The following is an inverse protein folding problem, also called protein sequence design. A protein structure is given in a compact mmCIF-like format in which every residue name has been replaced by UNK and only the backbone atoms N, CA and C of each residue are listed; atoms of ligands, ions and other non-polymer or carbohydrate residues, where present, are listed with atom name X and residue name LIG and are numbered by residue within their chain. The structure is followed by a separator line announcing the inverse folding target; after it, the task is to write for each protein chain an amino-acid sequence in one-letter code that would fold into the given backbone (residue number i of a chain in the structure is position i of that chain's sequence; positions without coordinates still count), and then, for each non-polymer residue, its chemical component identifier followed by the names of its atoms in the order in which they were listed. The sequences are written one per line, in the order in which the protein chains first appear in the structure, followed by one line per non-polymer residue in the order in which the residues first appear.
data_IF_847687671704
#
_entry.id   IF_847687671704
#
_cell.length_a   1.000
_cell.length_b   1.000
_cell.length_c   1.000
_cell.angle_alpha   90.00
_cell.angle_beta   90.00
_cell.angle_gamma   90.00
#
_symmetry.space_group_name_H-M   'P 1'
#
loop_
_entity.id
_entity.type
_entity.pdbx_description
1 polymer ?
#
# COMPACT_ATOMS: atom_id res chain seq x y z
N UNK A 1 21.97 -10.88 7.28
CA UNK A 1 22.03 -9.47 6.77
C UNK A 1 21.15 -8.51 6.98
N UNK A 2 20.88 -7.23 7.75
CA UNK A 2 19.79 -6.95 8.48
C UNK A 2 19.81 -5.34 7.45
N UNK A 3 19.07 -5.69 6.59
CA UNK A 3 18.44 -4.13 6.02
C UNK A 3 17.45 -3.82 6.35
N UNK A 4 17.30 -2.03 6.54
CA UNK A 4 16.00 -1.50 7.09
C UNK A 4 16.11 -0.24 6.66
N UNK A 5 15.05 0.13 5.85
CA UNK A 5 14.91 1.43 5.24
C UNK A 5 13.63 1.98 5.32
N UNK A 6 13.07 3.88 4.72
CA UNK A 6 12.34 4.09 5.54
C UNK A 6 11.43 4.32 3.64
N UNK A 7 10.60 4.00 3.62
CA UNK A 7 10.05 3.96 1.98
C UNK A 7 8.81 5.04 2.24
N UNK A 8 8.35 5.38 2.70
CA UNK A 8 7.20 6.52 2.78
C UNK A 8 6.85 7.41 4.40
N UNK A 9 6.25 8.49 4.51
CA UNK A 9 5.71 8.60 5.93
C UNK A 9 5.00 9.93 4.96
N UNK A 10 4.16 10.28 6.45
CA UNK A 10 2.06 11.07 5.87
C UNK A 10 2.67 11.69 7.72
N UNK A 11 1.88 12.69 7.13
CA UNK A 11 1.48 13.79 8.30
C UNK A 11 0.20 13.65 8.41
N UNK A 12 -0.21 13.56 9.62
CA UNK A 12 -1.74 14.17 10.03
C UNK A 12 -2.60 15.21 9.78
N UNK A 13 -3.72 15.13 9.25
CA UNK A 13 -4.67 16.36 9.06
C UNK A 13 -4.59 17.74 9.31
N UNK A 14 -3.69 17.32 11.12
CA UNK A 14 -3.65 18.87 11.64
C UNK A 14 -2.39 19.29 11.78
N UNK A 15 -1.63 18.78 11.27
CA UNK A 15 0.14 18.74 11.28
C UNK A 15 1.25 18.64 12.23
N UNK A 16 0.03 17.60 13.46
CA UNK A 16 0.63 17.24 14.87
C UNK A 16 1.22 16.15 15.56
N UNK A 17 1.12 15.43 13.85
CA UNK A 17 2.13 14.08 13.97
C UNK A 17 2.43 13.43 12.63
N UNK A 18 3.23 12.69 12.80
CA UNK A 18 4.25 11.96 11.53
C UNK A 18 3.76 10.39 11.66
N UNK A 19 3.76 9.52 10.73
CA UNK A 19 3.59 8.18 10.78
C UNK A 19 4.62 7.84 9.35
N UNK A 20 5.46 6.83 9.40
CA UNK A 20 6.24 6.18 8.66
C UNK A 20 6.48 4.91 8.59
N UNK A 21 6.59 4.36 7.67
CA UNK A 21 6.78 2.64 7.54
C UNK A 21 8.44 2.44 7.60
N UNK A 22 8.63 1.19 8.12
CA UNK A 22 10.04 0.66 8.05
C UNK A 22 9.88 -0.73 7.38
N UNK A 23 10.27 -1.52 6.57
CA UNK A 23 10.44 -2.32 5.52
C UNK A 23 12.09 -2.57 6.11
N UNK A 24 11.97 -3.89 7.01
CA UNK A 24 12.98 -4.56 7.29
C UNK A 24 13.25 -6.10 7.00
N UNK A 25 14.22 -6.43 6.13
CA UNK A 25 14.32 -7.51 5.34
C UNK A 25 15.48 -8.49 6.76
N UNK A 26 14.46 -9.90 6.70
CA UNK A 26 15.39 -10.77 8.09
C UNK A 26 15.22 -11.64 7.48
N UNK A 27 16.13 -13.07 7.85
CA UNK A 27 16.00 -14.24 8.22
C UNK A 27 15.64 -14.71 6.54
N UNK A 28 16.85 -14.78 5.66
CA UNK A 28 17.17 -14.91 4.51
C UNK A 28 17.26 -16.43 4.75
N UNK A 29 16.37 -17.27 3.95
CA UNK A 29 16.95 -18.53 3.76
C UNK A 29 17.16 -19.31 2.71
N UNK A 30 18.57 -19.72 2.36
CA UNK A 30 18.92 -20.26 1.07
C UNK A 30 18.00 -21.02 0.66
N UNK A 31 17.09 -21.06 0.00
CA UNK A 31 16.82 -22.10 -0.54
C UNK A 31 16.84 -21.81 -2.21
N UNK A 32 16.15 -23.08 -3.19
CA UNK A 32 16.52 -22.93 -4.65
C UNK A 32 15.75 -21.00 -5.54
N UNK A 33 14.74 -21.08 -4.29
CA UNK A 33 13.93 -19.82 -4.92
C UNK A 33 14.57 -18.96 -4.22
N UNK A 34 15.19 -18.61 -2.82
CA UNK A 34 15.42 -18.13 -1.95
C UNK A 34 14.04 -17.20 -1.08
N UNK A 35 13.84 -17.49 0.09
CA UNK A 35 12.86 -17.09 0.71
C UNK A 35 13.53 -16.45 1.93
N UNK A 36 12.94 -15.36 2.12
CA UNK A 36 13.17 -14.07 2.81
C UNK A 36 11.67 -13.62 3.71
N UNK A 37 11.91 -12.70 4.66
CA UNK A 37 11.03 -12.46 6.11
C UNK A 37 11.06 -10.75 6.22
N UNK A 38 9.98 -10.23 5.06
CA UNK A 38 9.89 -8.76 5.70
C UNK A 38 8.81 -8.46 6.31
N UNK A 39 9.79 -8.02 7.64
CA UNK A 39 9.02 -6.94 9.09
C UNK A 39 8.49 -5.87 8.42
N UNK A 40 7.32 -5.44 8.29
CA UNK A 40 6.82 -4.11 7.91
C UNK A 40 6.09 -3.37 9.23
N UNK A 41 7.19 -2.67 9.38
CA UNK A 41 6.71 -1.90 10.89
C UNK A 41 6.00 -0.39 10.87
N UNK A 42 4.72 0.33 11.39
CA UNK A 42 4.67 1.64 10.99
C UNK A 42 5.04 2.09 12.30
N UNK A 43 5.44 3.18 12.28
CA UNK A 43 5.74 4.26 13.86
C UNK A 43 4.88 5.16 13.67
N UNK A 44 4.33 6.41 14.17
CA UNK A 44 3.93 6.97 15.12
C UNK A 44 4.82 8.39 15.82
N UNK A 45 4.82 9.36 15.84
CA UNK A 45 5.33 10.41 16.95
C UNK A 45 4.77 11.80 16.73
N UNK A 46 4.79 12.83 17.22
CA UNK A 46 4.49 13.99 17.31
C UNK A 46 5.37 14.55 16.57
N UNK A 47 5.10 16.11 15.47
CA UNK A 47 5.85 16.57 14.87
C UNK A 47 7.29 16.88 15.10
N UNK A 48 7.60 17.02 16.63
CA UNK A 48 8.91 17.34 16.82
C UNK A 48 9.44 16.04 17.14
N UNK A 49 9.03 14.67 17.01
CA UNK A 49 9.57 13.02 17.31
C UNK A 49 9.30 12.64 18.46
N UNK A 50 8.76 13.38 19.53
CA UNK A 50 8.38 13.19 20.82
C UNK A 50 7.08 11.95 20.70
N UNK A 51 7.03 11.21 21.64
CA UNK A 51 6.10 10.19 21.85
C UNK A 51 6.09 9.06 20.72
N UNK A 52 7.03 8.59 20.30
CA UNK A 52 7.33 7.57 19.31
C UNK A 52 6.69 6.34 19.71
N UNK A 53 5.83 6.05 19.26
CA UNK A 53 5.58 4.52 19.44
C UNK A 53 5.56 3.51 17.81
N UNK A 54 6.20 2.14 18.65
CA UNK A 54 5.19 1.21 17.28
C UNK A 54 3.92 1.17 17.02
N UNK A 55 3.07 1.20 16.09
CA UNK A 55 1.66 1.00 15.94
C UNK A 55 0.78 -0.06 15.17
N UNK A 56 2.32 -0.59 14.01
CA UNK A 56 1.85 -1.93 14.23
C UNK A 56 2.90 -2.48 13.64
N UNK A 57 3.06 -3.83 13.56
CA UNK A 57 3.97 -5.16 13.01
C UNK A 57 3.47 -5.94 12.20
N UNK A 58 4.03 -6.61 11.00
CA UNK A 58 3.75 -7.75 10.80
C UNK A 58 4.58 -8.29 9.88
N UNK A 59 5.01 -9.70 9.89
CA UNK A 59 6.09 -10.52 8.96
C UNK A 59 5.69 -10.92 7.94
N UNK A 60 6.25 -10.83 6.65
CA UNK A 60 5.80 -11.53 5.25
C UNK A 60 6.39 -12.16 4.95
N UNK A 61 6.01 -13.41 5.17
CA UNK A 61 7.19 -14.35 3.74
C UNK A 61 7.27 -14.40 2.49
N UNK A 62 8.13 -13.75 1.92
CA UNK A 62 8.49 -13.26 0.33
C UNK A 62 9.30 -14.78 -0.37
N UNK A 63 8.79 -15.42 -1.18
CA UNK A 63 9.71 -15.75 -2.16
C UNK A 63 10.28 -15.36 -2.86
N UNK A 64 11.37 -15.88 -3.24
CA UNK A 64 11.98 -15.15 -4.46
C UNK A 64 13.07 -14.13 -4.82
N UNK A 65 13.70 -13.80 -3.29
CA UNK A 65 14.23 -12.59 -2.43
C UNK A 65 14.96 -12.49 -3.53
N UNK A 66 15.87 -13.23 -4.28
CA UNK A 66 17.02 -12.92 -4.61
C UNK A 66 16.73 -12.98 -6.54
N UNK A 67 15.35 -13.15 -6.67
CA UNK A 67 14.77 -13.21 -8.13
C UNK A 67 14.45 -11.42 -8.25
N UNK A 68 15.53 -10.36 -7.20
CA UNK A 68 14.88 -9.22 -7.62
C UNK A 68 12.94 -8.57 -7.06
N UNK A 69 13.07 -10.15 -6.75
CA UNK A 69 10.79 -9.67 -6.09
C UNK A 69 11.22 -9.22 -5.00
N UNK A 70 10.73 -8.25 -4.34
CA UNK A 70 9.87 -7.62 -3.33
C UNK A 70 8.61 -7.10 -2.84
N UNK A 71 8.24 -7.50 -1.61
CA UNK A 71 6.61 -6.75 -1.69
C UNK A 71 7.02 -5.67 -0.33
N UNK A 72 6.27 -4.43 -0.56
CA UNK A 72 5.96 -3.46 0.34
C UNK A 72 4.74 -3.00 0.64
N UNK A 73 4.60 -2.92 1.67
CA UNK A 73 3.53 -1.75 2.07
C UNK A 73 3.78 -0.08 1.56
N UNK A 74 3.23 0.81 1.24
CA UNK A 74 3.41 1.66 1.36
C UNK A 74 2.28 2.79 1.39
N UNK A 75 2.19 3.52 2.39
CA UNK A 75 1.02 4.58 3.14
C UNK A 75 0.95 5.29 2.09
N UNK A 76 -0.55 5.39 1.80
CA UNK A 76 -1.13 6.44 0.38
C UNK A 76 -1.82 7.45 1.25
N UNK A 77 -2.63 7.28 2.61
CA UNK A 77 -3.21 8.38 3.02
C UNK A 77 -3.59 8.38 4.28
N UNK A 78 -3.47 9.39 5.11
CA UNK A 78 -3.95 9.28 6.14
C UNK A 78 -5.30 9.85 6.63
N UNK A 79 -6.29 9.39 7.15
CA UNK A 79 -7.84 10.12 6.80
C UNK A 79 -7.63 10.86 7.61
N UNK A 80 -8.63 11.90 6.96
CA UNK A 80 -9.10 13.25 7.83
C UNK A 80 -10.85 13.18 9.01
N UNK A 81 -11.07 12.14 8.61
CA UNK A 81 -12.42 12.30 9.41
C UNK A 81 -12.55 10.94 10.67
N UNK A 82 -11.45 9.87 10.70
CA UNK A 82 -11.57 9.44 11.13
C UNK A 82 -9.69 9.21 12.04
N UNK A 83 -10.05 9.91 12.81
CA UNK A 83 -8.90 10.16 13.62
C UNK A 83 -7.28 9.54 13.85
N UNK A 84 -7.14 8.03 13.75
CA UNK A 84 -6.10 7.24 13.83
C UNK A 84 -6.56 6.16 12.65
N UNK A 85 -7.01 6.51 11.45
CA UNK A 85 -6.89 5.58 10.57
C UNK A 85 -5.83 6.10 9.07
N UNK A 86 -4.53 5.09 9.08
CA UNK A 86 -3.73 5.05 7.64
C UNK A 86 -4.32 3.75 6.59
N UNK A 87 -4.39 4.70 5.49
CA UNK A 87 -4.61 3.53 4.23
C UNK A 87 -2.89 2.98 3.96
N UNK A 88 -3.05 2.17 2.70
CA UNK A 88 -1.77 0.99 2.80
C UNK A 88 -2.19 0.66 1.01
N UNK A 89 -1.37 0.74 0.14
CA UNK A 89 -1.32 0.29 -0.83
C UNK A 89 -0.02 -1.06 -0.76
N UNK A 90 -0.29 -2.40 -1.28
CA UNK A 90 1.01 -3.18 -1.87
C UNK A 90 1.35 -2.78 -2.98
N UNK A 91 2.93 -3.04 -2.56
CA UNK A 91 3.67 -3.17 -4.04
C UNK A 91 4.46 -3.78 -4.20
N UNK A 92 4.34 -4.58 -5.13
CA UNK A 92 5.26 -6.18 -5.54
C UNK A 92 6.01 -5.29 -6.91
N UNK A 93 7.57 -5.65 -6.68
CA UNK A 93 8.84 -5.54 -6.97
C UNK A 93 9.00 -6.82 -7.83
N UNK A 94 9.19 -6.27 -8.74
CA UNK A 94 9.88 -7.51 -9.74
C UNK A 94 10.75 -7.28 -10.56
N UNK A 95 11.42 -8.28 -10.68
CA UNK A 95 13.05 -7.88 -12.12
C UNK A 95 12.26 -7.49 -13.33
N UNK A 96 11.11 -8.15 -13.85
CA UNK A 96 10.39 -7.89 -15.08
C UNK A 96 9.12 -7.21 -15.14
N UNK A 97 8.51 -7.42 -13.75
CA UNK A 97 7.47 -6.92 -13.74
C UNK A 97 7.15 -6.12 -12.37
N UNK A 98 6.15 -5.12 -12.06
CA UNK A 98 6.37 -4.40 -10.71
C UNK A 98 4.62 -3.95 -10.80
N UNK A 99 3.72 -4.39 -9.26
CA UNK A 99 2.52 -4.10 -9.78
C UNK A 99 1.96 -3.45 -8.56
N UNK A 100 1.24 -2.44 -8.46
CA UNK A 100 0.15 -2.42 -7.17
C UNK A 100 -0.69 -3.25 -7.14
N UNK A 101 -1.36 -3.44 -5.86
CA UNK A 101 -2.45 -4.67 -5.32
C UNK A 101 -2.85 -4.31 -4.01
N UNK A 102 -4.20 -3.74 -3.70
CA UNK A 102 -4.83 -4.19 -2.89
C UNK A 102 -5.14 -2.73 -1.80
N UNK A 103 -6.04 -2.41 -1.32
CA UNK A 103 -6.04 -1.19 -0.76
C UNK A 103 -6.34 -1.20 1.02
N UNK A 104 -5.63 -0.90 1.87
CA UNK A 104 -5.89 -1.75 3.21
C UNK A 104 -5.80 -0.14 3.68
N UNK A 105 -6.52 -0.52 5.56
CA UNK A 105 -6.94 0.67 6.33
C UNK A 105 -6.17 -0.33 7.84
N UNK A 106 -5.57 0.58 8.39
CA UNK A 106 -5.01 0.52 9.34
C UNK A 106 -5.48 0.90 10.72
N UNK A 107 -6.35 0.42 11.52
CA UNK A 107 -6.37 1.60 12.85
C UNK A 107 -5.50 1.30 13.32
N UNK A 108 -4.66 2.73 13.88
CA UNK A 108 -3.11 2.86 14.68
C UNK A 108 -3.44 2.40 16.00
N UNK A 109 -4.75 3.03 16.73
CA UNK A 109 -4.78 2.72 18.09
C UNK A 109 -4.93 1.07 18.60
N UNK A 110 -5.76 0.07 17.66
CA UNK A 110 -5.80 -0.99 17.47
C UNK A 110 -4.58 -1.98 17.22
N UNK A 111 -3.82 -1.25 15.92
CA UNK A 111 -3.24 -1.67 15.17
C UNK A 111 -4.31 -3.29 14.30
N UNK A 112 -5.24 -2.72 14.23
CA UNK A 112 -5.71 -3.79 13.35
C UNK A 112 -5.97 -3.20 11.71
N UNK A 113 -5.21 -4.52 10.54
CA UNK A 113 -5.21 -4.19 9.92
C UNK A 113 -6.28 -4.78 8.63
N UNK A 114 -7.31 -4.21 8.25
CA UNK A 114 -8.62 -4.49 7.42
C UNK A 114 -8.18 -4.70 5.99
N UNK A 115 -8.32 -5.55 4.69
CA UNK A 115 -8.61 -5.09 3.49
C UNK A 115 -9.48 -4.36 2.75
N UNK A 116 -9.66 -3.53 2.18
CA UNK A 116 -10.54 -2.80 1.31
C UNK A 116 -10.71 -2.98 0.40
N UNK A 117 -10.26 -3.06 -0.16
CA UNK A 117 -10.34 -3.85 -1.94
C UNK A 117 -9.07 -4.13 -2.26
N UNK A 118 -9.29 -5.46 -3.11
CA UNK A 118 -7.81 -6.08 -3.21
C UNK A 118 -7.41 -5.94 -4.93
N UNK A 119 -8.47 -5.46 -5.91
CA UNK A 119 -8.23 -5.14 -7.44
C UNK A 119 -8.07 -3.68 -7.09
N UNK A 120 -7.84 -2.66 -6.08
CA UNK A 120 -6.94 -1.69 -6.52
C UNK A 120 -5.68 -1.54 -7.26
N UNK A 121 -4.92 -1.29 -7.90
CA UNK A 121 -3.84 -1.01 -8.52
C UNK A 121 -3.28 0.35 -8.16
N UNK A 122 -3.44 1.19 -8.16
CA UNK A 122 -3.16 2.49 -7.54
C UNK A 122 -3.78 3.43 -7.25
N UNK A 123 -3.77 3.79 -5.91
CA UNK A 123 -4.70 4.53 -4.68
C UNK A 123 -4.74 6.07 -5.33
N UNK A 124 -5.29 6.55 -6.22
CA UNK A 124 -5.84 8.04 -6.60
C UNK A 124 -6.36 8.90 -5.39
N UNK A 125 -6.87 8.98 -4.90
CA UNK A 125 -7.34 9.58 -3.99
C UNK A 125 -8.64 9.14 -3.26
N UNK A 126 -9.10 10.07 -2.13
CA UNK A 126 -10.20 9.83 -1.55
C UNK A 126 -11.20 11.29 -1.82
N UNK A 127 -12.68 10.53 -2.28
CA UNK A 127 -13.47 12.21 -1.66
C UNK A 127 -13.26 13.06 -0.19
N UNK A 128 -14.10 14.18 -0.29
CA UNK A 128 -14.11 15.09 0.81
C UNK A 128 -14.33 14.21 2.32
N UNK A 129 -15.31 13.42 2.00
CA UNK A 129 -15.89 12.83 2.67
C UNK A 129 -16.00 11.82 3.12
N UNK A 130 -14.25 11.17 2.50
CA UNK A 130 -13.74 9.79 2.80
C UNK A 130 -14.86 8.84 2.14
N UNK A 131 -16.07 8.85 2.01
CA UNK A 131 -16.73 7.73 1.46
C UNK A 131 -16.60 6.59 0.28
N UNK A 132 -16.06 7.71 -0.38
CA UNK A 132 -15.62 7.14 -2.01
C UNK A 132 -14.02 7.19 -1.87
N UNK A 133 -13.57 5.97 -2.65
CA UNK A 133 -12.36 5.95 -3.07
C UNK A 133 -11.91 5.99 -4.75
N UNK A 134 -11.03 6.81 -5.53
CA UNK A 134 -10.79 7.36 -6.69
C UNK A 134 -9.50 5.86 -6.79
N UNK A 135 -9.60 5.17 -7.64
CA UNK A 135 -8.54 4.37 -8.53
C UNK A 135 -8.26 3.49 -9.25
N UNK A 136 -6.70 2.96 -9.78
CA UNK A 136 -6.72 2.68 -11.26
C UNK A 136 -7.28 0.76 -11.11
N UNK A 137 -8.09 0.18 -11.86
CA UNK A 137 -8.25 -1.04 -11.75
C UNK A 137 -6.69 -1.81 -11.73
N UNK A 138 -6.44 -3.07 -11.03
CA UNK A 138 -5.59 -4.04 -11.40
C UNK A 138 -6.42 -5.36 -12.44
N UNK A 139 -5.83 -5.13 -13.98
CA UNK A 139 -6.26 -6.11 -14.79
C UNK A 139 -6.00 -7.09 -15.05
N UNK A 140 -5.49 -7.48 -14.50
CA UNK A 140 -3.86 -8.49 -14.35
C UNK A 140 -3.71 -8.80 -15.97
N UNK A 141 -3.61 -7.84 -16.74
CA UNK A 141 -2.57 -7.47 -18.38
C UNK A 141 -1.66 -7.92 -18.00
N UNK A 142 -0.63 -9.24 -18.63
CA UNK A 142 0.89 -8.87 -18.61
C UNK A 142 1.59 -7.47 -18.93
N UNK A 143 2.86 -7.76 -18.90
CA UNK A 143 3.47 -6.26 -18.25
C UNK A 143 3.59 -5.29 -17.16
N UNK A 144 3.86 -6.11 -16.09
CA UNK A 144 3.52 -5.23 -14.65
C UNK A 144 2.43 -4.62 -14.05
N UNK A 145 1.22 -5.13 -14.93
CA UNK A 145 0.01 -4.73 -14.23
C UNK A 145 -0.20 -2.81 -13.28
N UNK A 146 0.40 -2.21 -14.66
CA UNK A 146 0.84 -1.04 -14.18
C UNK A 146 -0.48 -0.39 -15.36
N UNK A 147 -1.12 0.40 -14.82
CA UNK A 147 -2.17 1.14 -16.08
C UNK A 147 -1.52 1.58 -17.20
N UNK A 148 -0.20 1.43 -17.77
CA UNK A 148 -0.14 1.55 -19.22
C UNK A 148 -0.32 0.91 -20.56
N UNK A 149 -1.73 -0.13 -19.95
CA UNK A 149 -2.45 -0.74 -21.33
C UNK A 149 -4.12 -0.29 -21.36
N UNK A 150 -4.48 -0.13 -19.59
CA UNK A 150 -6.24 -0.14 -19.78
C UNK A 150 -6.90 1.41 -19.63
N UNK A 151 -5.70 2.35 -18.86
CA UNK A 151 -6.13 3.69 -19.01
C UNK A 151 -7.83 3.96 -18.38
N UNK A 152 -7.62 3.19 -17.18
CA UNK A 152 -8.89 2.96 -16.00
C UNK A 152 -9.12 4.04 -15.12
N UNK A 153 -9.98 4.86 -14.54
CA UNK A 153 -10.22 4.98 -13.33
C UNK A 153 -12.09 4.59 -12.77
N UNK A 154 -11.65 4.07 -11.60
CA UNK A 154 -12.45 3.51 -11.08
C UNK A 154 -13.10 4.44 -9.02
N UNK A 155 -14.09 4.37 -8.95
CA UNK A 155 -14.94 4.88 -7.59
C UNK A 155 -15.45 3.62 -6.86
N UNK A 156 -14.92 3.09 -6.03
CA UNK A 156 -15.43 2.60 -5.28
C UNK A 156 -16.14 3.51 -4.05
N UNK A 157 -17.25 3.10 -4.10
CA UNK A 157 -18.48 3.72 -2.70
C UNK A 157 -18.31 2.41 -1.29
N UNK A 158 -17.56 2.75 -0.34
CA UNK A 158 -17.24 2.16 0.97
C UNK A 158 -18.23 2.13 1.80
N UNK A 159 -19.64 2.80 1.71
CA UNK A 159 -20.74 2.23 2.15
C UNK A 159 -21.63 1.56 2.09
N UNK A 160 -21.52 1.36 0.45
CA UNK A 160 -22.49 0.66 -0.33
C UNK A 160 -21.99 -0.76 -1.12
N UNK A 161 -20.36 -0.27 -0.71
CA UNK A 161 -19.53 -1.44 -1.93
C UNK A 161 -20.18 -1.29 -3.92
N UNK A 162 -20.69 -0.51 -3.95
CA UNK A 162 -20.64 -0.10 -5.07
C UNK A 162 -19.57 0.30 -5.97
N UNK A 163 -19.32 0.19 -7.29
CA UNK A 163 -18.08 0.53 -8.00
C UNK A 163 -18.66 0.61 -9.16
N UNK A 164 -18.15 1.82 -9.75
CA UNK A 164 -18.19 2.55 -11.14
C UNK A 164 -16.99 3.01 -11.77
N UNK A 165 -16.64 2.46 -12.87
CA UNK A 165 -16.00 2.92 -14.14
C UNK A 165 -16.62 4.55 -14.17
N UNK A 166 -15.55 5.15 -14.57
CA UNK A 166 -15.81 6.97 -14.85
C UNK A 166 -14.96 7.53 -16.21
N UNK A 167 -13.80 6.37 -15.86
CA UNK A 167 -12.79 6.76 -17.22
C UNK A 167 -12.24 5.36 -17.48
N UNK A 168 -12.22 5.52 -19.35
CA UNK A 168 -11.95 4.24 -20.22
C UNK A 168 -11.25 4.76 -21.39
N UNK A 169 -9.96 4.98 -21.12
CA UNK A 169 -9.06 5.10 -22.77
C UNK A 169 -8.82 3.99 -23.68
N UNK A 170 -9.58 3.41 -24.58
CA UNK A 170 -8.98 2.59 -25.29
C UNK A 170 -8.05 2.91 -26.31
N UNK A 171 -6.96 2.49 -25.60
CA UNK A 171 -5.73 2.53 -27.16
C UNK A 171 -6.10 1.54 -28.09
N UNK A 172 -6.91 1.75 -29.18
CA UNK A 172 -6.44 1.05 -30.31
C UNK A 172 -5.60 1.07 -30.83
N UNK A 173 -4.41 -0.03 -31.25
CA UNK A 173 -3.30 -0.40 -31.62
C UNK A 173 -4.25 -0.74 -32.87
N UNK A 174 -3.68 0.11 -33.91
CA UNK A 174 -4.05 -0.04 -35.41
C UNK A 174 -2.55 -0.72 -35.94
#
# INVERSE_FOLDING_TARGET
MDFSFVNNFLISPDGLRIAWNVNRITNIIEDDDGTAFIKHEVYTANIDGKDKRLVFKEQLKVKDVFADNGMERRMVYWSRKIKNQLFFSTFNIGQLWSEYKSLFALNIETGLLSEINKDVEVFLNFSLNETLVAYTPNDHTCCAGTNYTNNTVSILDLISGKNVVIYLRRISYF
#
